data_IF_140892392687
#
_entry.id   IF_140892392687
#
_cell.length_a   1.000
_cell.length_b   1.000
_cell.length_c   1.000
_cell.angle_alpha   90.00
_cell.angle_beta   90.00
_cell.angle_gamma   90.00
#
_symmetry.space_group_name_H-M   'P 1'
#
loop_
_entity.id
_entity.type
_entity.pdbx_description
1 polymer ?
#
# COMPACT_ATOMS: atom_id res chain seq x y z
N UNK A 1 8.39 -5.05 -9.19
CA UNK A 1 8.95 -5.39 -7.59
C UNK A 1 7.61 -5.13 -6.80
N UNK A 2 6.79 -3.78 -6.85
CA UNK A 2 5.52 -3.56 -6.57
C UNK A 2 4.97 -5.10 -7.35
N UNK A 3 4.45 -4.91 -8.38
CA UNK A 3 3.97 -6.11 -9.39
C UNK A 3 3.64 -7.42 -8.16
N UNK A 4 4.71 -7.16 -7.77
CA UNK A 4 4.78 -9.00 -6.95
C UNK A 4 3.51 -8.76 -5.29
N UNK A 5 3.14 -7.52 -5.70
CA UNK A 5 1.99 -7.35 -4.40
C UNK A 5 1.14 -6.85 -4.96
N UNK A 6 0.95 -7.34 -6.17
CA UNK A 6 -0.43 -6.91 -6.90
C UNK A 6 -1.81 -7.46 -6.55
N UNK A 7 -2.65 -6.65 -5.94
CA UNK A 7 -3.76 -7.68 -5.71
C UNK A 7 -4.73 -6.53 -5.77
N UNK A 8 -6.27 -6.82 -6.49
CA UNK A 8 -7.41 -5.74 -7.10
C UNK A 8 -7.94 -5.19 -5.56
N UNK A 9 -7.45 -4.02 -5.54
CA UNK A 9 -8.09 -3.13 -4.58
C UNK A 9 -9.80 -3.18 -5.08
N UNK A 10 -10.52 -3.18 -3.87
CA UNK A 10 -12.02 -3.36 -3.73
C UNK A 10 -12.52 -2.31 -2.58
N UNK A 11 -13.40 -1.38 -3.26
CA UNK A 11 -14.35 -0.25 -2.61
C UNK A 11 -15.58 -1.38 -1.98
N UNK A 12 -15.83 -1.12 -0.42
CA UNK A 12 -17.17 -1.93 -0.01
C UNK A 12 -17.58 -0.77 0.49
N UNK A 13 -18.62 -0.87 0.15
CA UNK A 13 -19.64 -0.12 0.28
C UNK A 13 -20.81 -0.53 1.50
N UNK A 14 -20.47 -1.99 1.82
CA UNK A 14 -21.48 -2.38 3.31
C UNK A 14 -21.15 -1.99 4.39
N UNK A 15 -21.68 -2.09 5.24
CA UNK A 15 -21.49 -1.92 6.61
C UNK A 15 -20.67 -3.20 7.37
N UNK A 16 -19.80 -2.57 7.95
CA UNK A 16 -18.99 -3.86 8.35
C UNK A 16 -20.25 -4.65 9.71
N UNK A 17 -20.49 -5.61 9.81
CA UNK A 17 -20.34 -6.61 11.06
C UNK A 17 -19.37 -7.66 11.08
N UNK A 18 -19.33 -8.25 12.98
CA UNK A 18 -18.31 -8.95 13.69
C UNK A 18 -18.82 -9.88 14.01
N UNK A 19 -18.83 -11.33 13.42
CA UNK A 19 -19.42 -12.44 13.90
C UNK A 19 -18.14 -13.66 14.13
N UNK A 20 -18.98 -14.65 14.97
CA UNK A 20 -18.12 -16.19 15.21
C UNK A 20 -17.97 -16.41 14.10
N UNK A 21 -16.82 -17.78 13.63
CA UNK A 21 -16.98 -18.30 13.03
C UNK A 21 -18.80 -19.50 12.70
N UNK A 22 -19.03 -20.06 11.95
CA UNK A 22 -20.30 -21.21 11.81
C UNK A 22 -18.96 -22.53 11.97
N UNK A 23 -20.01 -23.26 12.46
CA UNK A 23 -19.88 -24.93 12.55
C UNK A 23 -19.27 -25.62 11.24
N UNK A 24 -18.09 -25.76 11.09
CA UNK A 24 -17.98 -26.52 9.26
C UNK A 24 -17.26 -25.41 8.67
N UNK A 25 -17.42 -24.10 8.83
CA UNK A 25 -16.88 -22.61 8.65
C UNK A 25 -15.59 -23.03 7.40
N UNK A 26 -15.14 -22.88 6.40
CA UNK A 26 -13.43 -22.58 5.96
C UNK A 26 -13.09 -21.53 6.13
N UNK A 27 -11.93 -21.65 6.51
CA UNK A 27 -11.45 -20.29 6.76
C UNK A 27 -11.49 -19.62 5.16
N UNK A 28 -11.69 -18.05 5.08
CA UNK A 28 -12.08 -17.28 3.81
C UNK A 28 -10.77 -17.19 3.31
N UNK A 29 -10.67 -16.98 1.95
CA UNK A 29 -9.51 -16.63 1.09
C UNK A 29 -9.42 -15.41 0.67
N UNK A 30 -8.35 -14.41 0.82
CA UNK A 30 -8.33 -12.88 0.03
C UNK A 30 -8.05 -13.64 -1.22
N UNK A 31 -8.64 -12.67 -1.72
CA UNK A 31 -8.33 -12.58 -3.61
C UNK A 31 -8.41 -11.10 -3.56
N UNK A 32 -8.78 -10.09 -2.88
CA UNK A 32 -8.53 -9.05 -3.13
C UNK A 32 -8.29 -8.18 -2.10
N UNK A 33 -7.73 -6.56 -2.67
CA UNK A 33 -7.74 -5.56 -0.81
C UNK A 33 -8.83 -4.87 -0.50
N UNK A 34 -9.23 -4.82 0.96
CA UNK A 34 -9.88 -3.50 1.20
C UNK A 34 -8.93 -1.91 1.39
N UNK A 35 -10.24 -1.06 1.46
CA UNK A 35 -9.58 -0.22 1.54
C UNK A 35 -9.06 -0.14 3.10
N UNK A 36 -8.01 0.86 3.12
CA UNK A 36 -7.06 1.09 4.57
C UNK A 36 -8.26 1.16 5.40
N UNK A 37 -9.01 2.23 4.94
CA UNK A 37 -10.04 2.73 6.60
C UNK A 37 -10.58 1.36 6.96
N UNK A 38 -11.33 0.73 6.03
CA UNK A 38 -12.42 -0.53 6.43
C UNK A 38 -11.49 -1.65 7.12
N UNK A 39 -10.15 -1.39 6.80
CA UNK A 39 -9.56 -2.32 7.31
C UNK A 39 -9.15 -2.21 8.78
N UNK A 40 -8.57 -1.23 9.03
CA UNK A 40 -9.12 -0.58 10.33
C UNK A 40 -10.01 -0.41 11.01
N UNK A 41 -11.11 -0.19 10.92
CA UNK A 41 -12.62 -0.57 11.22
C UNK A 41 -12.66 -1.78 11.95
N UNK A 42 -12.59 -3.03 11.23
CA UNK A 42 -12.87 -4.37 10.84
C UNK A 42 -11.73 -4.57 12.21
N UNK A 43 -10.31 -4.55 12.35
CA UNK A 43 -9.43 -4.19 13.67
C UNK A 43 -10.04 -4.17 14.39
N UNK A 44 -10.03 -2.82 14.76
CA UNK A 44 -10.58 -2.28 15.56
C UNK A 44 -11.56 -2.88 16.42
N UNK A 45 -13.02 -3.44 15.83
CA UNK A 45 -13.96 -3.97 16.08
C UNK A 45 -13.57 -5.15 16.39
N UNK A 46 -12.91 -5.70 16.21
CA UNK A 46 -12.48 -7.47 16.48
C UNK A 46 -12.08 -7.45 17.86
N UNK A 47 -10.84 -6.41 17.72
CA UNK A 47 -10.30 -6.20 19.33
C UNK A 47 -11.00 -5.95 19.89
N UNK A 48 -11.81 -4.99 20.30
CA UNK A 48 -12.64 -4.62 21.23
C UNK A 48 -13.63 -5.63 21.57
N UNK A 49 -14.62 -6.65 20.80
CA UNK A 49 -14.74 -8.12 21.39
C UNK A 49 -13.70 -8.87 21.84
N UNK A 50 -12.89 -8.63 21.75
CA UNK A 50 -11.84 -9.71 22.83
C UNK A 50 -11.58 -11.01 22.64
N UNK A 51 -12.40 -11.87 21.82
CA UNK A 51 -12.75 -12.95 21.53
C UNK A 51 -12.39 -13.50 20.40
N UNK A 52 -11.51 -15.06 20.88
CA UNK A 52 -10.68 -15.68 19.80
C UNK A 52 -11.70 -16.39 18.29
N UNK A 53 -11.38 -16.20 17.17
CA UNK A 53 -12.47 -16.94 16.09
C UNK A 53 -13.17 -15.95 15.77
N UNK A 54 -13.37 -14.48 15.52
CA UNK A 54 -14.19 -13.44 14.96
C UNK A 54 -13.56 -13.07 13.41
N UNK A 55 -14.96 -13.14 12.60
CA UNK A 55 -14.67 -12.94 11.60
C UNK A 55 -15.12 -11.46 11.18
N UNK A 56 -14.75 -10.45 10.30
CA UNK A 56 -15.21 -9.52 9.91
C UNK A 56 -16.01 -9.75 8.41
N UNK A 57 -16.99 -9.14 8.19
CA UNK A 57 -18.07 -9.47 7.19
C UNK A 57 -18.72 -7.75 6.29
N UNK A 58 -18.55 -8.16 5.45
CA UNK A 58 -19.30 -6.76 4.64
C UNK A 58 -20.05 -7.07 3.56
N UNK A 59 -21.72 -6.89 2.83
CA UNK A 59 -22.07 -7.13 2.11
C UNK A 59 -21.40 -7.17 0.97
N UNK A 60 -21.02 -7.97 -0.33
CA UNK A 60 -20.44 -7.73 -1.78
C UNK A 60 -18.75 -8.60 -1.43
N UNK A 61 -18.14 -8.00 -0.04
CA UNK A 61 -17.12 -8.62 -0.19
C UNK A 61 -16.67 -9.88 0.90
N UNK A 62 -17.70 -10.45 1.12
CA UNK A 62 -17.51 -11.89 2.03
C UNK A 62 -16.98 -11.62 3.85
N UNK A 63 -15.67 -12.26 3.69
CA UNK A 63 -15.13 -12.82 5.25
C UNK A 63 -13.96 -12.76 4.93
N UNK A 64 -13.06 -11.93 6.37
CA UNK A 64 -12.45 -12.05 6.50
C UNK A 64 -11.83 -12.20 8.28
N UNK A 65 -10.25 -12.89 7.97
CA UNK A 65 -10.33 -12.76 9.54
C UNK A 65 -9.07 -11.97 9.97
N UNK A 66 -8.93 -11.77 11.11
CA UNK A 66 -7.92 -10.91 12.12
C UNK A 66 -6.57 -10.84 11.32
N UNK A 67 -5.89 -11.83 10.92
CA UNK A 67 -4.51 -12.09 10.44
C UNK A 67 -4.75 -12.01 9.20
N UNK A 68 -5.77 -11.95 8.53
CA UNK A 68 -5.37 -11.59 7.00
C UNK A 68 -6.16 -9.68 6.86
N UNK A 69 -6.73 -9.25 7.69
CA UNK A 69 -6.55 -7.83 7.91
C UNK A 69 -5.30 -7.48 8.10
N UNK A 70 -4.71 -7.59 9.40
CA UNK A 70 -3.60 -7.62 9.47
C UNK A 70 -2.52 -7.56 8.23
N UNK A 71 -2.65 -8.63 7.27
CA UNK A 71 -1.54 -8.81 6.23
C UNK A 71 -2.64 -7.63 5.05
N UNK A 72 -3.45 -7.49 5.11
CA UNK A 72 -3.58 -6.52 4.18
C UNK A 72 -2.99 -5.16 4.55
N UNK A 73 -3.27 -4.56 5.56
CA UNK A 73 -2.68 -3.55 6.20
C UNK A 73 -1.17 -3.65 5.63
N UNK A 74 -0.32 -4.68 6.06
CA UNK A 74 1.20 -4.57 6.22
C UNK A 74 1.34 -4.64 4.15
N UNK A 75 0.37 -5.33 3.47
CA UNK A 75 0.54 -4.79 2.57
C UNK A 75 0.83 -3.75 1.44
N UNK A 76 -0.69 -2.89 1.85
CA UNK A 76 -0.59 -1.70 1.40
C UNK A 76 0.45 -0.51 1.91
N UNK A 77 1.13 -0.79 3.05
CA UNK A 77 1.90 -0.24 3.48
C UNK A 77 3.21 -0.64 2.73
N UNK A 78 3.76 -1.57 2.64
CA UNK A 78 4.64 -2.01 1.68
C UNK A 78 4.79 -1.43 0.50
N UNK A 79 3.16 -1.42 0.04
CA UNK A 79 2.97 -0.63 -1.90
C UNK A 79 3.41 0.65 -1.83
N UNK A 80 3.03 1.19 -0.51
CA UNK A 80 3.03 2.89 -0.65
C UNK A 80 4.83 2.86 -0.21
N UNK A 81 5.54 2.21 0.56
CA UNK A 81 6.86 2.06 0.73
C UNK A 81 7.64 2.05 -0.84
N UNK A 82 7.04 1.30 -1.40
CA UNK A 82 7.82 0.58 -2.70
C UNK A 82 7.44 1.57 -3.45
N UNK A 83 6.36 2.15 -3.34
CA UNK A 83 6.06 3.08 -4.51
C UNK A 83 6.78 4.96 -4.43
N UNK A 84 6.70 5.00 -3.01
CA UNK A 84 7.69 6.15 -3.10
C UNK A 84 9.18 6.00 -3.28
N UNK A 85 10.05 4.65 -3.03
CA UNK A 85 11.59 4.56 -3.56
C UNK A 85 11.17 4.34 -4.72
N UNK A 86 10.33 4.08 -5.30
CA UNK A 86 10.62 4.31 -7.15
C UNK A 86 10.47 5.50 -7.68
N UNK A 87 9.64 5.98 -7.27
CA UNK A 87 10.17 7.50 -7.49
C UNK A 87 10.97 8.55 -6.55
N UNK A 88 12.23 7.72 -5.40
CA UNK A 88 12.71 8.68 -5.23
C UNK A 88 13.77 8.25 -6.52
N UNK A 89 13.75 7.17 -6.66
CA UNK A 89 14.74 6.43 -7.64
C UNK A 89 14.96 7.38 -9.26
N UNK A 90 13.88 7.07 -9.38
CA UNK A 90 13.09 8.34 -10.71
C UNK A 90 13.89 9.30 -10.73
N UNK A 91 13.49 9.79 -9.75
CA UNK A 91 14.11 11.72 -9.50
C UNK A 91 15.84 11.72 -9.19
N UNK A 92 16.32 10.62 -8.79
CA UNK A 92 17.88 10.47 -8.64
C UNK A 92 18.47 10.35 -9.89
N UNK A 93 17.96 9.50 -10.54
CA UNK A 93 18.03 9.24 -12.15
C UNK A 93 17.76 10.48 -12.79
N UNK A 94 17.07 11.26 -12.85
CA UNK A 94 16.49 12.79 -13.56
C UNK A 94 17.26 13.73 -12.77
N UNK A 95 18.26 13.90 -11.80
CA UNK A 95 18.89 14.93 -11.30
C UNK A 95 20.78 14.61 -11.41
N UNK A 96 21.25 13.74 -12.59
CA UNK A 96 22.47 13.46 -12.60
C UNK A 96 22.29 14.46 -13.67
N UNK A 97 23.31 15.59 -13.42
CA UNK A 97 23.93 16.11 -14.27
C UNK A 97 24.88 15.35 -15.82
N UNK A 98 23.79 16.14 -16.78
CA UNK A 98 25.06 15.18 -18.35
C UNK A 98 26.18 16.15 -18.01
N UNK A 99 27.31 15.34 -18.41
CA UNK A 99 28.53 16.05 -18.33
C UNK A 99 28.52 16.88 -19.65
N UNK A 100 27.73 16.96 -20.23
CA UNK A 100 27.00 18.06 -21.32
C UNK A 100 26.81 19.58 -21.15
N UNK A 101 25.85 19.56 -19.78
CA UNK A 101 25.59 20.69 -19.23
C UNK A 101 26.79 21.32 -18.51
N UNK A 102 27.59 20.44 -17.94
CA UNK A 102 28.99 21.34 -17.18
C UNK A 102 29.68 21.75 -18.35
N UNK A 103 29.17 23.22 -18.61
CA UNK A 103 30.20 24.66 -19.26
C UNK A 103 31.41 24.52 -18.29
N UNK A 104 32.43 24.96 -19.25
CA UNK A 104 33.75 25.24 -18.67
C UNK A 104 33.52 26.44 -17.84
N UNK A 105 33.77 26.68 -16.19
CA UNK A 105 33.66 27.88 -15.67
C UNK A 105 34.74 28.53 -16.53
N UNK A 106 34.37 30.18 -16.37
CA UNK A 106 35.25 30.79 -16.71
C UNK A 106 35.30 31.79 -18.34
N UNK A 107 34.53 30.83 -19.17
CA UNK A 107 34.52 31.26 -20.94
C UNK A 107 34.42 33.49 -21.33
N UNK A 108 34.02 33.68 -19.91
CA UNK A 108 33.51 35.31 -20.42
C UNK A 108 35.04 36.12 -19.42
N UNK A 109 35.97 35.13 -19.52
CA UNK A 109 37.44 36.26 -19.09
C UNK A 109 38.12 36.34 -20.92
N UNK A 110 37.87 35.45 -21.56
CA UNK A 110 38.92 35.14 -22.31
C UNK A 110 38.39 36.20 -23.44
N UNK A 111 39.51 37.47 -23.27
CA UNK A 111 40.12 38.52 -24.21
C UNK A 111 39.40 39.27 -24.58
N UNK A 112 39.41 40.85 -24.44
CA UNK A 112 39.40 41.75 -25.15
C UNK A 112 40.92 42.98 -25.05
N UNK A 113 41.64 41.99 -25.34
CA UNK A 113 42.38 42.98 -25.18
C UNK A 113 42.41 43.97 -26.88
N UNK A 114 42.52 45.47 -26.43
CA UNK A 114 41.95 46.11 -27.22
C UNK A 114 43.06 47.59 -27.21
#
# INVERSE_FOLDING_TARGET
MVDALDLEDVEVQGSLSVRPFNVGQRVPKITKILQLDKIHEAITAIKAKGTLNLLANWSGFGYATLDQLEAMARVLEARNRFRLVQFTLDRIDGVEWHIKDVVHPFTDVCDYTK
#
